data_IF_257911459335
#
_entry.id   IF_257911459335
#
_cell.length_a   1.000
_cell.length_b   1.000
_cell.length_c   1.000
_cell.angle_alpha   90.00
_cell.angle_beta   90.00
_cell.angle_gamma   90.00
#
_symmetry.space_group_name_H-M   'P 1'
#
loop_
_entity.id
_entity.type
_entity.pdbx_description
1 polymer ?
#
# COMPACT_ATOMS: atom_id res chain seq x y z
N UNK A 1 -19.69 0.82 64.95
CA UNK A 1 -19.82 2.32 63.91
C UNK A 1 -18.69 2.06 63.33
N UNK A 2 -17.21 1.66 64.04
CA UNK A 2 -16.23 1.11 63.38
C UNK A 2 -16.28 0.21 62.18
N UNK A 3 -16.75 -1.04 62.69
CA UNK A 3 -16.17 -1.97 61.67
C UNK A 3 -17.02 -1.99 59.95
N UNK A 4 -17.88 -0.95 59.94
CA UNK A 4 -18.67 -0.43 59.11
C UNK A 4 -18.04 0.18 58.37
N UNK A 5 -17.08 1.30 58.59
CA UNK A 5 -16.40 2.65 58.13
C UNK A 5 -15.11 1.54 57.54
N UNK A 6 -14.25 0.14 58.19
CA UNK A 6 -13.30 -0.43 57.85
C UNK A 6 -14.13 -0.66 56.47
N UNK A 7 -15.18 -1.64 56.30
CA UNK A 7 -15.65 -2.11 55.47
C UNK A 7 -15.54 -1.51 54.27
N UNK A 8 -16.58 0.06 54.15
CA UNK A 8 -16.26 0.73 53.07
C UNK A 8 -15.07 1.66 52.88
N UNK A 9 -13.82 1.03 53.52
CA UNK A 9 -12.94 1.60 52.61
C UNK A 9 -12.45 0.38 52.08
N UNK A 10 -12.08 -0.71 52.81
CA UNK A 10 -11.62 -1.68 51.32
C UNK A 10 -12.72 -1.84 50.90
N UNK A 11 -13.73 -1.68 50.60
CA UNK A 11 -14.68 -1.70 49.65
C UNK A 11 -13.93 -0.69 48.37
N UNK A 12 -14.07 0.71 48.71
CA UNK A 12 -13.63 2.10 48.01
C UNK A 12 -12.46 1.51 47.48
N UNK A 13 -11.21 1.00 48.51
CA UNK A 13 -10.05 0.51 47.68
C UNK A 13 -9.90 -0.58 46.71
N UNK A 14 -10.86 -1.69 46.65
CA UNK A 14 -11.36 -2.61 45.58
C UNK A 14 -11.56 -1.92 44.23
N UNK A 15 -12.85 -1.28 44.81
CA UNK A 15 -13.33 -0.46 43.32
C UNK A 15 -12.02 0.50 42.88
N UNK A 16 -11.46 1.10 43.34
CA UNK A 16 -10.39 2.16 42.71
C UNK A 16 -8.98 1.03 42.35
N UNK A 17 -8.86 -0.31 42.47
CA UNK A 17 -7.79 -1.07 41.58
C UNK A 17 -8.83 -1.39 40.71
N UNK A 18 -10.23 -1.53 40.83
CA UNK A 18 -10.65 -2.59 39.71
C UNK A 18 -11.16 -1.30 38.70
N UNK A 19 -11.14 0.06 39.12
CA UNK A 19 -11.24 0.99 37.95
C UNK A 19 -9.78 1.35 37.52
N UNK A 20 -8.72 1.36 37.94
CA UNK A 20 -7.65 1.36 37.18
C UNK A 20 -7.36 0.54 36.61
N UNK A 21 -7.99 -0.70 36.80
CA UNK A 21 -7.20 -2.27 35.59
C UNK A 21 -8.28 -2.23 34.83
N UNK A 22 -9.54 -1.25 34.91
CA UNK A 22 -10.12 -1.60 33.48
C UNK A 22 -10.15 -0.35 32.56
N UNK A 23 -9.45 0.73 33.14
CA UNK A 23 -8.77 2.18 32.88
C UNK A 23 -7.60 0.96 31.62
N UNK A 24 -6.60 0.84 32.52
CA UNK A 24 -5.47 0.16 31.38
C UNK A 24 -6.24 -1.43 30.91
N UNK A 25 -6.96 -1.69 30.72
CA UNK A 25 -7.65 -2.64 29.82
C UNK A 25 -7.89 -2.02 28.71
N UNK A 26 -8.88 -0.64 28.47
CA UNK A 26 -9.27 0.36 27.71
C UNK A 26 -8.26 1.09 26.77
N UNK A 27 -7.04 1.18 27.61
CA UNK A 27 -6.27 2.06 26.64
C UNK A 27 -5.21 0.44 26.16
N UNK A 28 -4.75 -0.65 26.72
CA UNK A 28 -4.28 -1.68 25.72
C UNK A 28 -5.48 -1.94 24.63
N UNK A 29 -7.17 -1.77 24.93
CA UNK A 29 -7.67 -2.53 23.45
C UNK A 29 -8.00 -1.32 22.20
N UNK A 30 -7.63 0.18 23.13
CA UNK A 30 -7.69 0.79 21.71
C UNK A 30 -6.24 1.03 21.39
N UNK A 31 -4.99 0.82 21.85
CA UNK A 31 -3.82 0.73 21.04
C UNK A 31 -3.78 -0.01 20.11
N UNK A 32 -4.15 -1.83 20.94
CA UNK A 32 -4.84 -2.62 19.72
C UNK A 32 -5.02 -2.69 18.64
N UNK A 33 -6.27 -1.60 18.70
CA UNK A 33 -7.61 -1.66 17.38
C UNK A 33 -6.30 -0.72 17.00
N UNK A 34 -5.76 0.65 17.48
CA UNK A 34 -4.97 1.26 16.15
C UNK A 34 -3.78 0.34 15.38
N UNK A 35 -3.09 -0.72 15.95
CA UNK A 35 -2.24 -1.47 16.00
C UNK A 35 -2.90 -1.91 14.14
N UNK A 36 -4.02 -2.82 14.66
CA UNK A 36 -4.69 -3.87 13.68
C UNK A 36 -5.23 -2.94 12.58
N UNK A 37 -5.96 -1.84 12.66
CA UNK A 37 -6.02 -0.94 11.76
C UNK A 37 -5.39 -0.62 10.65
N UNK A 38 -4.17 -0.52 11.39
CA UNK A 38 -2.96 0.39 10.24
C UNK A 38 -2.41 -0.88 9.68
N UNK A 39 -2.54 -2.11 10.45
CA UNK A 39 -2.18 -3.25 9.98
C UNK A 39 -2.61 -3.92 8.59
N UNK A 40 -4.06 -3.83 8.70
CA UNK A 40 -5.01 -4.20 7.51
C UNK A 40 -5.12 -2.96 6.69
N UNK A 41 -4.49 -1.68 6.88
CA UNK A 41 -4.63 -1.10 6.01
C UNK A 41 -3.08 -1.06 5.04
N UNK A 42 -2.01 -1.05 5.71
CA UNK A 42 -0.58 -1.69 5.32
C UNK A 42 -0.93 -3.08 4.41
N UNK A 43 -1.40 -4.19 4.47
CA UNK A 43 -2.10 -5.68 3.78
C UNK A 43 -3.05 -5.17 2.67
N UNK A 44 -3.68 -4.23 3.02
CA UNK A 44 -5.00 -3.39 1.47
C UNK A 44 -3.63 -3.03 0.32
N UNK A 45 -2.41 -2.16 1.09
CA UNK A 45 -1.66 -0.99 -0.20
C UNK A 45 -1.01 -2.34 -0.77
N UNK A 46 -0.36 -3.49 0.39
CA UNK A 46 0.05 -4.57 -0.37
C UNK A 46 -0.52 -5.27 -1.55
N UNK A 47 -1.71 -5.61 -0.96
CA UNK A 47 -2.42 -6.66 -2.20
C UNK A 47 -2.70 -5.91 -3.34
N UNK A 48 -2.71 -3.92 -3.23
CA UNK A 48 -3.28 -3.17 -4.28
C UNK A 48 -1.81 -3.46 -5.55
N UNK A 49 -0.39 -3.08 -4.48
CA UNK A 49 1.04 -3.63 -5.31
C UNK A 49 1.22 -4.68 -5.73
N UNK A 50 0.61 -5.32 -5.28
CA UNK A 50 0.96 -7.32 -5.67
C UNK A 50 -0.11 -7.10 -7.44
N UNK A 51 -1.05 -6.57 -7.25
CA UNK A 51 -1.96 -6.57 -8.41
C UNK A 51 -1.48 -6.06 -9.45
N UNK A 52 -0.88 -4.29 -9.18
CA UNK A 52 -0.12 -4.20 -10.07
C UNK A 52 1.34 -3.90 -10.20
N UNK A 53 2.20 -5.34 -9.71
CA UNK A 53 2.91 -6.06 -10.55
C UNK A 53 2.58 -6.87 -11.13
N UNK A 54 1.68 -8.06 -11.03
CA UNK A 54 1.12 -8.74 -11.84
C UNK A 54 0.14 -8.21 -12.90
N UNK A 55 -0.46 -7.21 -12.93
CA UNK A 55 -0.92 -6.72 -14.19
C UNK A 55 0.73 -6.19 -14.90
N UNK A 56 1.32 -5.30 -14.43
CA UNK A 56 2.39 -5.08 -15.19
C UNK A 56 3.27 -6.03 -15.81
N UNK A 57 3.37 -7.23 -14.95
CA UNK A 57 4.04 -8.38 -15.79
C UNK A 57 3.04 -9.19 -16.42
N UNK A 58 2.23 -9.13 -16.17
CA UNK A 58 1.13 -10.07 -17.76
C UNK A 58 1.37 -9.19 -18.95
N UNK A 59 0.70 -7.66 -19.06
CA UNK A 59 1.47 -6.84 -20.01
C UNK A 59 2.88 -7.62 -20.52
N UNK A 60 3.48 -7.28 -20.02
CA UNK A 60 5.34 -7.55 -20.45
C UNK A 60 5.31 -9.48 -21.06
N UNK A 61 4.36 -10.83 -20.37
CA UNK A 61 4.38 -11.38 -21.12
C UNK A 61 3.71 -11.83 -22.78
N UNK A 62 2.93 -10.98 -22.97
CA UNK A 62 2.23 -10.86 -24.35
C UNK A 62 3.21 -10.72 -25.54
N UNK A 63 4.62 -9.62 -24.91
CA UNK A 63 6.05 -10.25 -25.68
C UNK A 63 6.90 -10.46 -25.16
N UNK A 64 6.83 -12.08 -24.94
CA UNK A 64 8.01 -13.07 -25.45
C UNK A 64 8.95 -12.77 -25.81
N UNK A 65 9.50 -12.19 -27.15
CA UNK A 65 9.94 -12.39 -28.08
C UNK A 65 10.93 -11.27 -28.79
N UNK A 66 12.38 -10.43 -27.75
CA UNK A 66 13.19 -9.81 -28.65
C UNK A 66 14.54 -9.56 -27.36
N UNK A 67 14.43 -11.04 -27.10
CA UNK A 67 16.38 -11.23 -26.23
C UNK A 67 17.36 -11.31 -28.03
N UNK A 68 17.71 -10.20 -28.46
CA UNK A 68 18.46 -9.57 -29.58
C UNK A 68 18.51 -9.32 -30.72
N UNK A 69 18.01 -8.08 -31.08
CA UNK A 69 18.73 -7.01 -31.81
C UNK A 69 18.58 -5.74 -31.36
N UNK A 70 19.42 -4.59 -31.60
CA UNK A 70 18.89 -3.04 -31.47
C UNK A 70 18.22 -3.12 -32.47
N UNK A 71 17.07 -2.15 -32.86
CA UNK A 71 16.19 -1.39 -33.74
C UNK A 71 16.92 -1.39 -35.12
N UNK A 72 16.79 -1.94 -36.39
CA UNK A 72 17.53 -1.43 -37.34
C UNK A 72 16.47 -0.21 -38.33
N UNK A 73 17.26 0.48 -38.39
CA UNK A 73 17.38 1.97 -38.91
C UNK A 73 16.49 1.71 -40.35
N UNK A 74 15.93 0.81 -41.03
CA UNK A 74 16.13 0.73 -42.52
C UNK A 74 14.48 -0.12 -42.93
N UNK A 75 13.25 0.65 -43.04
CA UNK A 75 12.59 0.66 -43.93
C UNK A 75 11.91 2.16 -44.42
N UNK A 76 13.08 2.43 -45.65
CA UNK A 76 12.54 3.47 -46.41
C UNK A 76 10.98 2.79 -47.40
N UNK A 77 10.09 3.45 -47.11
CA UNK A 77 8.70 2.86 -48.37
C UNK A 77 9.69 3.06 -49.87
N UNK A 78 10.07 2.29 -50.23
CA UNK A 78 10.44 2.05 -51.65
C UNK A 78 8.93 2.29 -52.53
N UNK A 79 8.83 3.23 -53.24
CA UNK A 79 8.16 3.79 -54.55
C UNK A 79 6.98 2.71 -54.76
N UNK A 80 5.79 3.31 -54.67
CA UNK A 80 4.70 2.98 -56.09
C UNK A 80 3.81 4.31 -56.53
N UNK A 81 4.40 5.18 -57.41
CA UNK A 81 3.73 5.91 -58.41
C UNK A 81 1.75 6.42 -57.80
N UNK A 82 1.64 7.86 -57.98
CA UNK A 82 0.93 8.54 -58.46
C UNK A 82 -0.72 8.19 -57.34
N UNK A 83 -1.17 9.39 -56.94
CA UNK A 83 -2.05 10.85 -57.55
C UNK A 83 -1.92 12.29 -56.37
N UNK A 84 -1.27 13.22 -57.11
CA UNK A 84 -0.97 14.81 -56.01
C UNK A 84 -2.92 15.16 -55.82
N UNK A 85 -2.83 15.65 -54.86
CA UNK A 85 -3.78 15.70 -54.19
C UNK A 85 -5.13 17.50 -54.72
N UNK A 86 -5.61 17.08 -54.74
CA UNK A 86 -6.57 18.87 -54.95
C UNK A 86 -7.21 18.89 -53.51
N UNK A 87 -7.22 20.64 -53.19
CA UNK A 87 -7.49 21.19 -52.22
C UNK A 87 -9.17 21.43 -52.18
N UNK A 88 -9.92 21.28 -50.84
CA UNK A 88 -11.04 21.87 -51.20
C UNK A 88 -11.77 22.54 -49.50
N UNK A 89 -11.50 23.87 -50.10
CA UNK A 89 -11.94 24.77 -49.37
C UNK A 89 -13.60 24.31 -48.88
N UNK A 90 -13.64 24.57 -47.30
CA UNK A 90 -15.07 24.81 -46.41
C UNK A 90 -15.23 26.30 -46.00
N UNK A 91 -15.84 27.10 -46.56
CA UNK A 91 -15.66 28.35 -45.93
C UNK A 91 -16.86 28.09 -44.73
N UNK A 92 -17.11 27.98 -43.67
CA UNK A 92 -18.54 28.04 -42.94
C UNK A 92 -17.80 29.30 -42.00
N UNK A 93 -19.01 30.44 -41.97
CA UNK A 93 -18.81 31.88 -41.63
C UNK A 93 -19.55 31.70 -40.50
N UNK A 94 -19.85 32.20 -39.26
CA UNK A 94 -20.27 32.95 -38.35
C UNK A 94 -19.94 33.18 -36.42
N UNK A 95 -19.80 34.36 -36.11
CA UNK A 95 -19.81 34.82 -35.17
C UNK A 95 -18.96 34.34 -33.77
N UNK A 96 -17.81 34.80 -33.69
CA UNK A 96 -17.90 36.22 -32.59
C UNK A 96 -17.99 35.78 -31.30
N UNK A 97 -17.02 35.05 -30.75
CA UNK A 97 -16.38 35.35 -28.94
C UNK A 97 -15.55 34.43 -29.40
N UNK A 98 -13.89 34.91 -28.81
CA UNK A 98 -12.92 34.71 -28.24
C UNK A 98 -13.05 33.96 -27.28
N UNK A 99 -12.53 32.89 -27.11
CA UNK A 99 -12.72 32.11 -25.48
C UNK A 99 -11.05 33.14 -24.73
N UNK A 100 -11.20 33.63 -23.03
CA UNK A 100 -10.17 34.29 -22.58
C UNK A 100 -9.10 32.56 -22.70
N UNK A 101 -7.56 33.74 -22.46
CA UNK A 101 -6.71 32.63 -22.19
C UNK A 101 -6.77 32.09 -20.67
N UNK A 102 -6.35 31.07 -20.37
CA UNK A 102 -5.84 30.44 -18.84
C UNK A 102 -5.15 31.32 -18.27
N UNK A 103 -5.02 31.59 -16.69
CA UNK A 103 -3.63 32.27 -16.31
C UNK A 103 -2.57 31.49 -16.46
N UNK A 104 -1.56 32.30 -16.74
CA UNK A 104 -0.34 32.16 -16.20
C UNK A 104 0.23 32.42 -15.06
N UNK A 105 0.22 31.50 -13.81
CA UNK A 105 1.12 31.74 -12.69
C UNK A 105 2.44 31.31 -12.97
N UNK A 106 3.73 32.06 -13.52
CA UNK A 106 4.68 32.16 -12.68
C UNK A 106 5.28 31.34 -11.59
N UNK A 107 6.66 30.51 -12.22
CA UNK A 107 7.65 30.21 -11.41
C UNK A 107 7.98 30.80 -9.99
N UNK A 108 7.56 29.71 -8.98
CA UNK A 108 8.57 29.55 -7.84
C UNK A 108 9.18 28.08 -8.33
N UNK A 109 10.13 28.04 -8.01
CA UNK A 109 11.40 27.07 -8.10
C UNK A 109 10.82 25.99 -7.19
N UNK A 110 10.62 24.52 -7.44
CA UNK A 110 10.60 23.72 -6.11
C UNK A 110 12.20 23.48 -5.91
N UNK A 111 12.44 23.77 -4.61
CA UNK A 111 13.55 23.69 -4.47
C UNK A 111 13.94 22.21 -3.62
N UNK A 112 14.89 21.57 -4.25
CA UNK A 112 15.26 20.04 -3.59
C UNK A 112 15.96 19.97 -2.43
N UNK A 113 14.99 19.44 -1.66
CA UNK A 113 14.76 19.24 -0.05
C UNK A 113 15.55 17.96 -0.02
N UNK A 114 17.32 17.75 -0.17
CA UNK A 114 17.76 16.20 0.12
C UNK A 114 17.74 16.20 1.41
N UNK A 115 16.56 15.55 2.03
CA UNK A 115 16.43 14.83 3.27
C UNK A 115 17.51 13.10 3.03
N UNK A 116 18.34 13.45 3.37
CA UNK A 116 19.60 12.31 3.53
C UNK A 116 18.97 11.32 4.78
N UNK A 117 18.33 10.11 4.28
CA UNK A 117 17.74 9.07 5.48
C UNK A 117 18.65 8.43 5.11
N UNK A 118 19.72 8.25 5.81
CA UNK A 118 20.47 6.93 6.42
C UNK A 118 20.14 5.76 6.41
N UNK A 119 20.34 4.47 5.73
CA UNK A 119 19.19 3.28 5.49
C UNK A 119 19.85 2.70 6.51
N UNK A 120 18.98 2.04 7.85
CA UNK A 120 19.58 1.31 8.76
C UNK A 120 19.21 0.00 8.99
N UNK A 121 20.20 -1.35 8.51
CA UNK A 121 19.81 -2.15 7.73
C UNK A 121 19.10 -3.10 8.51
N UNK A 122 18.13 -4.07 7.98
CA UNK A 122 17.42 -4.85 8.72
C UNK A 122 17.55 -5.61 9.64
N UNK A 123 17.57 -5.52 11.28
CA UNK A 123 18.23 -6.60 12.28
C UNK A 123 17.78 -8.09 11.77
N UNK A 124 18.55 -8.51 11.67
CA UNK A 124 18.52 -10.50 11.45
C UNK A 124 18.02 -10.68 12.43
N UNK A 125 16.57 -11.18 12.80
CA UNK A 125 15.96 -11.57 13.79
C UNK A 125 16.30 -13.41 13.83
N UNK A 126 16.71 -14.16 14.19
CA UNK A 126 16.90 -15.48 14.54
C UNK A 126 15.59 -16.28 13.63
N UNK A 127 16.33 -17.86 13.45
CA UNK A 127 15.21 -18.53 12.69
C UNK A 127 13.96 -18.66 13.39
N UNK A 128 12.62 -18.60 13.03
CA UNK A 128 11.28 -19.01 13.45
C UNK A 128 11.89 -20.97 13.39
N UNK A 129 11.75 -21.89 14.35
CA UNK A 129 11.80 -22.60 14.84
C UNK A 129 10.22 -23.20 13.86
N UNK A 130 10.56 -23.86 12.86
CA UNK A 130 9.66 -24.34 12.38
C UNK A 130 9.03 -25.74 12.71
N UNK A 131 8.00 -25.53 13.70
CA UNK A 131 7.36 -26.82 14.38
C UNK A 131 6.01 -27.04 13.40
N UNK A 132 7.09 -28.68 12.58
CA UNK A 132 5.93 -29.34 11.59
C UNK A 132 4.77 -29.88 12.59
N UNK A 133 3.81 -29.57 12.55
CA UNK A 133 2.33 -30.34 12.98
C UNK A 133 2.23 -32.06 12.18
N UNK A 134 2.96 -32.14 11.26
CA UNK A 134 3.33 -33.56 10.94
C UNK A 134 3.88 -34.55 11.68
N UNK A 135 4.63 -33.69 13.05
CA UNK A 135 5.32 -34.62 14.03
C UNK A 135 5.11 -34.64 15.08
N UNK A 136 3.69 -34.08 15.44
CA UNK A 136 2.83 -34.04 16.70
C UNK A 136 1.61 -35.17 16.37
N UNK A 137 1.39 -35.79 15.21
CA UNK A 137 0.48 -36.85 15.16
C UNK A 137 1.17 -38.15 15.15
N UNK A 138 2.03 -38.52 15.77
CA UNK A 138 2.18 -39.64 15.61
C UNK A 138 2.06 -40.51 17.37
N UNK A 139 0.96 -40.82 17.23
CA UNK A 139 0.34 -42.00 18.05
C UNK A 139 1.01 -42.19 19.54
N UNK A 140 0.64 -41.63 20.82
CA UNK A 140 0.97 -42.28 21.87
C UNK A 140 -0.68 -42.40 22.39
N UNK A 141 -0.87 -44.22 22.16
CA UNK A 141 -0.41 -44.89 22.42
C UNK A 141 -0.78 -45.31 24.03
N UNK A 142 -2.07 -45.81 24.85
CA UNK A 142 -2.61 -46.39 25.72
C UNK A 142 -2.11 -45.31 27.23
N UNK A 143 -3.26 -45.41 27.96
CA UNK A 143 -3.33 -45.85 29.17
C UNK A 143 -4.57 -45.58 30.31
N UNK A 144 -5.88 -46.26 30.08
CA UNK A 144 -7.05 -46.46 30.78
C UNK A 144 -7.64 -45.38 31.82
N UNK A 145 -8.67 -45.47 31.85
CA UNK A 145 -9.80 -44.75 33.28
C UNK A 145 -9.12 -45.45 34.97
#
# INVERSE_FOLDING_TARGET
MIARAEDAEKLNRKLHVDLTTAQARVAALESREVIAVEALKQAKDEHIQKLMEAYLAMDKQEHPESSQDPPPELCEPLTTKKIPAPSLEVKEEAASTPPAPPPSEELQEPVPLEEEFDPVPPSQSPPEEVINVSSLLTHPGDVSD
#
